data_IF_952962024861
#
_entry.id   IF_952962024861
#
_cell.length_a   1.000
_cell.length_b   1.000
_cell.length_c   1.000
_cell.angle_alpha   90.00
_cell.angle_beta   90.00
_cell.angle_gamma   90.00
#
_symmetry.space_group_name_H-M   'P 1'
#
loop_
_entity.id
_entity.type
_entity.pdbx_description
1 polymer ?
#
# COMPACT_ATOMS: atom_id res chain seq x y z
N UNK A 1 13.86 -0.72 1.42
CA UNK A 1 13.52 0.30 0.66
C UNK A 1 12.73 1.70 1.63
N UNK A 2 12.84 2.76 1.47
CA UNK A 2 12.19 3.62 2.06
C UNK A 2 11.64 4.74 1.44
N UNK A 3 10.72 5.39 2.11
CA UNK A 3 9.50 6.35 1.78
C UNK A 3 10.19 7.77 1.93
N UNK A 4 10.28 8.99 1.63
CA UNK A 4 10.49 10.04 2.49
C UNK A 4 9.32 10.86 2.67
N UNK A 5 9.20 11.56 3.33
CA UNK A 5 7.80 12.65 3.05
C UNK A 5 8.07 13.82 2.32
N UNK A 6 8.79 14.15 1.77
CA UNK A 6 9.07 15.01 0.34
C UNK A 6 9.80 14.21 -0.65
N UNK A 7 9.02 13.54 -1.05
CA UNK A 7 9.09 13.44 -2.63
C UNK A 7 10.20 12.41 -3.32
N UNK A 8 10.73 11.47 -2.32
CA UNK A 8 11.44 10.50 -2.92
C UNK A 8 11.01 9.23 -2.52
N UNK A 9 11.51 7.87 -3.33
CA UNK A 9 11.43 6.34 -2.63
C UNK A 9 12.68 5.80 -3.03
N UNK A 10 13.33 5.29 -2.82
CA UNK A 10 14.56 4.99 -2.29
C UNK A 10 15.12 3.56 -2.07
N UNK A 11 15.47 2.45 -2.65
CA UNK A 11 16.23 1.38 -2.10
C UNK A 11 17.58 1.34 -2.55
N UNK A 12 18.08 0.38 -1.61
CA UNK A 12 19.56 -0.28 -1.12
C UNK A 12 19.86 -1.37 -0.59
N UNK A 13 20.95 -1.99 -1.49
CA UNK A 13 21.30 -3.46 -1.33
C UNK A 13 21.98 -3.14 0.29
N UNK A 14 21.08 -4.37 1.72
CA UNK A 14 20.71 -4.25 2.87
C UNK A 14 23.10 -4.55 3.00
N UNK A 15 23.61 -5.73 2.24
CA UNK A 15 24.58 -6.03 2.26
C UNK A 15 25.85 -5.11 2.09
N UNK A 16 25.71 -4.19 0.94
CA UNK A 16 26.68 -3.64 0.81
C UNK A 16 26.34 -1.88 1.34
N UNK A 17 25.15 -1.39 1.87
CA UNK A 17 24.36 -0.11 1.95
C UNK A 17 24.39 0.67 0.08
N UNK A 18 24.74 0.26 -0.44
CA UNK A 18 24.86 0.65 -2.09
C UNK A 18 23.30 0.91 -2.16
N UNK A 19 23.42 2.21 -3.07
CA UNK A 19 22.10 3.15 -3.58
C UNK A 19 22.05 2.12 -5.07
N UNK A 20 20.16 1.35 -4.88
CA UNK A 20 20.13 0.68 -5.81
C UNK A 20 19.60 1.70 -6.87
N UNK A 21 18.40 2.20 -6.58
CA UNK A 21 17.59 3.44 -7.41
C UNK A 21 16.96 4.29 -6.67
N UNK A 22 15.78 5.12 -7.35
CA UNK A 22 15.28 5.93 -6.35
C UNK A 22 14.10 7.08 -7.18
N UNK A 23 12.93 7.12 -6.70
CA UNK A 23 12.07 7.78 -7.62
C UNK A 23 11.63 9.24 -7.02
N UNK A 24 10.83 10.04 -7.73
CA UNK A 24 10.65 10.94 -7.44
C UNK A 24 9.01 11.02 -7.03
N UNK A 25 8.39 10.51 -5.89
CA UNK A 25 7.23 10.23 -5.04
C UNK A 25 7.09 10.43 -3.94
N UNK A 26 5.89 11.44 -3.39
CA UNK A 26 5.64 11.89 -2.38
C UNK A 26 4.75 10.87 -1.33
N UNK A 27 5.11 10.29 -0.34
CA UNK A 27 3.86 9.07 -0.11
C UNK A 27 3.78 10.08 1.68
N UNK A 28 2.79 10.13 2.08
CA UNK A 28 2.91 10.02 3.45
C UNK A 28 1.88 8.99 3.60
N UNK A 29 1.33 7.63 3.46
CA UNK A 29 0.81 6.62 3.99
C UNK A 29 1.65 5.40 4.12
N UNK A 30 3.11 5.35 3.37
CA UNK A 30 3.89 4.49 3.76
C UNK A 30 4.16 3.49 2.38
N UNK A 31 4.71 2.30 2.54
CA UNK A 31 5.52 1.80 1.62
C UNK A 31 4.79 -0.02 2.30
N UNK A 32 5.00 -1.06 1.15
CA UNK A 32 5.11 -2.52 1.56
C UNK A 32 6.16 -3.12 0.42
N UNK A 33 6.77 -3.94 1.14
CA UNK A 33 7.67 -4.70 0.14
C UNK A 33 7.50 -6.33 0.15
N UNK A 34 7.27 -6.51 -1.45
CA UNK A 34 7.70 -8.46 -1.48
C UNK A 34 8.80 -8.81 -1.66
N UNK A 35 8.78 -10.08 -2.30
CA UNK A 35 9.94 -10.40 -3.00
C UNK A 35 10.38 -9.41 -4.44
N UNK A 36 9.57 -8.98 -5.18
CA UNK A 36 9.86 -8.65 -6.59
C UNK A 36 9.49 -6.42 -6.34
N UNK A 37 8.36 -6.59 -5.78
CA UNK A 37 8.00 -5.11 -5.75
C UNK A 37 7.90 -4.45 -4.46
N UNK A 38 7.63 -3.03 -4.64
CA UNK A 38 7.35 -2.20 -3.93
C UNK A 38 6.20 -1.83 -3.56
N UNK A 39 5.47 -1.80 -3.03
CA UNK A 39 3.71 -1.04 -3.16
C UNK A 39 3.74 0.32 -2.27
N UNK A 40 3.45 1.06 -2.95
CA UNK A 40 3.18 2.95 -2.69
C UNK A 40 2.28 3.62 -2.80
N UNK A 41 1.66 4.23 -1.73
CA UNK A 41 -0.20 4.85 -1.96
C UNK A 41 0.97 6.75 -2.02
N UNK A 42 0.66 6.83 -3.35
CA UNK A 42 1.26 8.65 -3.28
C UNK A 42 0.34 9.27 -2.21
N UNK A 43 0.56 10.97 -2.33
CA UNK A 43 -0.06 11.82 -1.80
C UNK A 43 -1.15 12.13 -2.28
N UNK A 44 -1.27 11.83 -3.78
CA UNK A 44 -2.43 11.54 -4.31
C UNK A 44 -3.59 10.48 -4.26
N UNK A 45 -3.37 9.96 -3.74
CA UNK A 45 -3.99 8.42 -3.85
C UNK A 45 -3.85 7.53 -4.58
N UNK A 46 -3.08 7.34 -5.27
CA UNK A 46 -2.83 6.53 -6.45
C UNK A 46 -2.20 5.73 -5.75
N UNK A 47 -2.27 4.25 -6.34
CA UNK A 47 -1.19 3.09 -5.74
C UNK A 47 -0.48 2.28 -7.00
N UNK A 48 0.85 2.47 -6.57
CA UNK A 48 2.18 1.72 -7.24
C UNK A 48 2.79 0.69 -6.87
N UNK A 49 3.00 0.11 -7.99
CA UNK A 49 4.05 -1.58 -7.49
C UNK A 49 5.36 -0.97 -8.80
N UNK A 50 6.33 -0.54 -7.64
CA UNK A 50 7.54 -0.53 -8.52
C UNK A 50 8.37 -1.90 -8.90
N UNK A 51 9.01 -2.22 -9.63
CA UNK A 51 9.85 -3.05 -9.45
C UNK A 51 10.87 -2.81 -8.31
N UNK A 52 10.93 -3.55 -7.74
CA UNK A 52 11.98 -3.67 -6.27
C UNK A 52 13.73 -3.78 -6.78
N UNK A 53 14.17 -4.17 -8.09
CA UNK A 53 15.38 -4.31 -8.88
C UNK A 53 15.69 -2.81 -9.53
N UNK A 54 14.64 -2.42 -9.83
CA UNK A 54 15.04 -0.78 -10.78
C UNK A 54 13.90 0.47 -10.39
N UNK A 55 13.87 -0.42 -9.70
CA UNK A 55 12.19 1.02 -9.37
C UNK A 55 11.34 1.38 -10.72
N UNK A 56 11.01 0.09 -11.80
CA UNK A 56 10.67 0.91 -12.65
C UNK A 56 8.79 0.87 -12.37
N UNK A 57 8.24 1.32 -12.99
CA UNK A 57 6.56 1.38 -12.82
C UNK A 57 6.30 -0.47 -13.11
N UNK A 58 5.64 -1.32 -12.85
CA UNK A 58 4.87 -2.46 -12.89
C UNK A 58 3.65 -2.36 -13.08
N UNK A 59 2.55 -1.17 -12.15
CA UNK A 59 1.68 -1.26 -12.64
C UNK A 59 0.79 0.32 -11.71
N UNK A 60 0.09 1.16 -11.95
CA UNK A 60 -0.22 1.96 -11.25
C UNK A 60 -1.72 1.91 -11.53
N UNK A 61 -2.36 2.13 -9.64
CA UNK A 61 -3.58 2.22 -10.09
C UNK A 61 -4.29 3.86 -9.30
N UNK A 62 -5.01 4.45 -9.89
CA UNK A 62 -5.21 6.07 -9.71
C UNK A 62 -7.09 6.32 -9.71
N UNK A 63 -7.87 5.36 -9.34
CA UNK A 63 -9.11 5.08 -9.38
C UNK A 63 -9.71 5.78 -8.35
N UNK A 64 -8.21 5.41 -7.15
CA UNK A 64 -8.46 6.27 -5.71
C UNK A 64 -8.40 7.27 -5.19
N UNK A 65 -7.81 8.22 -6.16
CA UNK A 65 -7.85 9.75 -5.88
C UNK A 65 -8.87 10.35 -5.53
N UNK A 66 -8.27 11.36 -4.26
CA UNK A 66 -8.54 12.32 -3.28
C UNK A 66 -9.41 11.08 -1.78
N UNK A 67 -8.98 9.73 -2.13
CA UNK A 67 -9.90 8.98 -0.83
C UNK A 67 -9.04 8.92 0.36
N UNK A 68 -8.17 9.39 0.35
CA UNK A 68 -7.24 9.43 1.71
C UNK A 68 -6.89 8.03 1.57
N UNK A 69 -5.97 7.05 0.94
CA UNK A 69 -5.86 5.94 0.89
C UNK A 69 -4.54 5.58 1.94
N UNK A 70 -4.68 4.28 2.44
CA UNK A 70 -3.77 4.32 3.52
C UNK A 70 -2.56 3.30 2.76
N UNK A 71 -1.44 3.04 3.70
CA UNK A 71 -0.65 1.99 3.38
C UNK A 71 -0.90 0.82 3.01
N UNK A 72 -0.11 -0.06 1.51
CA UNK A 72 -0.76 -0.66 1.32
C UNK A 72 -0.25 -1.86 2.03
N UNK A 73 -0.74 -3.09 1.69
CA UNK A 73 -0.57 -4.66 2.28
C UNK A 73 -0.30 -5.19 1.32
N UNK A 74 0.34 -6.10 1.00
CA UNK A 74 0.54 -7.03 0.53
C UNK A 74 0.41 -8.08 1.01
N UNK A 75 -0.39 -9.31 0.02
CA UNK A 75 -0.63 -10.37 1.21
C UNK A 75 -1.81 -11.29 -0.11
N UNK A 76 -0.81 -12.43 0.11
CA UNK A 76 -1.01 -13.48 -1.32
C UNK A 76 -1.09 -13.16 -2.53
N UNK A 77 -2.05 -13.31 -3.32
CA UNK A 77 -2.36 -12.34 -4.56
C UNK A 77 -2.61 -11.21 -4.72
N UNK A 78 -3.08 -10.36 -3.39
CA UNK A 78 -3.72 -9.00 -4.01
C UNK A 78 -2.90 -8.07 -2.43
N UNK A 79 -3.36 -7.01 -2.46
CA UNK A 79 -2.87 -5.55 -1.98
C UNK A 79 -3.86 -4.54 -1.86
N UNK A 80 -4.04 -4.98 -0.26
CA UNK A 80 -4.96 -4.41 0.48
C UNK A 80 -4.57 -2.78 0.76
N UNK A 81 -5.41 -1.77 0.80
CA UNK A 81 -5.84 -0.75 1.40
C UNK A 81 -7.04 -0.16 1.38
N UNK A 82 -6.75 0.80 2.67
CA UNK A 82 -8.18 1.37 3.01
C UNK A 82 -8.27 2.78 2.73
N UNK A 83 -9.64 3.35 2.54
CA UNK A 83 -10.19 5.02 2.50
C UNK A 83 -10.62 5.69 3.45
N UNK A 84 -10.92 6.57 3.10
CA UNK A 84 -10.92 7.27 4.38
C UNK A 84 -12.63 7.52 4.84
N UNK A 85 -13.18 6.24 3.72
CA UNK A 85 -14.95 6.32 4.18
C UNK A 85 -14.93 4.86 4.87
N UNK A 86 -13.66 4.24 5.01
CA UNK A 86 -13.89 2.93 5.92
C UNK A 86 -14.08 1.93 5.04
N UNK A 87 -13.61 1.67 3.24
CA UNK A 87 -13.97 0.86 2.48
C UNK A 87 -12.47 0.75 2.38
N UNK A 88 -12.54 -1.27 2.27
CA UNK A 88 -11.15 -1.34 2.56
C UNK A 88 -11.12 -2.23 0.88
N UNK A 89 -10.09 -2.12 -0.14
CA UNK A 89 -10.10 -2.33 -1.53
C UNK A 89 -8.77 -3.06 -1.67
N UNK A 90 -9.12 -4.39 -2.20
CA UNK A 90 -8.52 -5.51 -2.74
C UNK A 90 -8.00 -4.89 -4.20
N UNK A 91 -7.04 -4.98 -4.28
CA UNK A 91 -6.12 -4.90 -5.78
C UNK A 91 -5.23 -6.10 -6.53
N UNK A 92 -5.28 -6.59 -7.47
CA UNK A 92 -4.65 -7.75 -7.35
C UNK A 92 -2.95 -7.60 -8.01
N UNK A 93 -2.29 -8.20 -7.01
CA UNK A 93 -0.79 -7.79 -7.20
C UNK A 93 -0.12 -7.88 -8.30
N UNK A 94 -0.45 -8.26 -9.77
CA UNK A 94 -0.53 -8.70 -10.93
C UNK A 94 -0.02 -7.11 -11.53
N UNK A 95 -1.18 -7.20 -11.55
CA UNK A 95 -1.80 -6.09 -12.56
C UNK A 95 -2.34 -4.49 -12.14
N UNK A 96 -2.89 -4.55 -10.68
CA UNK A 96 -3.35 -3.32 -9.88
C UNK A 96 -4.81 -2.92 -10.36
N UNK A 97 -5.54 -4.28 -10.82
CA UNK A 97 -6.91 -4.19 -11.48
C UNK A 97 -7.66 -4.30 -9.93
N UNK A 98 -8.79 -3.75 -9.73
CA UNK A 98 -9.60 -3.97 -8.34
C UNK A 98 -10.14 -5.32 -8.32
N UNK A 99 -10.01 -6.10 -7.34
CA UNK A 99 -10.96 -7.51 -6.88
C UNK A 99 -11.96 -7.46 -6.66
N UNK A 100 -11.50 -6.60 -5.19
CA UNK A 100 -12.76 -6.92 -4.11
C UNK A 100 -12.69 -5.72 -3.73
N UNK A 101 -13.64 -5.36 -2.64
CA UNK A 101 -14.02 -4.35 -1.75
C UNK A 101 -15.10 -4.52 -0.41
N UNK A 102 -14.25 -4.21 0.84
CA UNK A 102 -15.36 -4.15 1.69
C UNK A 102 -15.56 -3.25 2.59
N UNK A 103 -16.70 -2.90 3.28
CA UNK A 103 -16.99 -2.12 4.09
C UNK A 103 -16.56 -2.33 5.48
N UNK A 104 -16.34 -1.39 6.26
CA UNK A 104 -16.22 -1.18 7.55
C UNK A 104 -17.15 -0.46 8.40
N UNK A 105 -17.03 0.12 8.95
CA UNK A 105 -17.94 1.18 9.17
C UNK A 105 -17.71 2.82 8.57
N UNK A 106 -18.16 3.50 8.52
CA UNK A 106 -18.44 4.61 7.69
C UNK A 106 -17.31 6.18 8.40
N UNK A 107 -16.08 5.39 9.52
CA UNK A 107 -15.84 6.78 9.86
C UNK A 107 -14.33 6.94 9.19
N UNK A 108 -13.87 5.81 8.56
CA UNK A 108 -12.45 5.76 7.72
C UNK A 108 -11.28 5.03 8.81
N UNK A 109 -10.29 4.95 8.12
CA UNK A 109 -9.01 4.14 8.48
C UNK A 109 -8.23 4.95 9.09
N UNK A 110 -7.85 4.77 10.43
CA UNK A 110 -7.13 5.22 11.24
C UNK A 110 -5.82 5.47 11.61
N UNK A 111 -5.32 4.00 11.32
CA UNK A 111 -3.54 3.33 11.53
C UNK A 111 -3.93 2.73 10.36
N UNK A 112 -1.85 2.16 10.10
CA UNK A 112 -1.81 1.45 9.35
C UNK A 112 -2.21 0.04 9.83
N UNK A 113 -2.61 -0.38 8.50
CA UNK A 113 -3.01 -1.64 9.01
C UNK A 113 -1.85 -2.97 9.42
N UNK A 114 -2.23 -3.97 10.08
CA UNK A 114 -1.74 -4.69 10.47
C UNK A 114 -1.08 -5.99 9.92
N UNK A 115 -0.44 -6.50 9.29
CA UNK A 115 -0.42 -8.11 9.03
C UNK A 115 -0.24 -9.11 10.14
N UNK A 116 -1.72 -9.93 9.80
CA UNK A 116 -1.32 -11.16 10.31
C UNK A 116 -1.79 -12.48 9.99
N UNK A 117 -1.34 -13.82 10.81
CA UNK A 117 -1.20 -14.73 10.10
C UNK A 117 -1.57 -15.02 8.48
N UNK A 118 -3.00 -14.82 8.16
CA UNK A 118 -3.93 -15.32 7.15
C UNK A 118 -4.73 -13.77 6.60
N UNK A 119 -4.72 -12.85 7.17
CA UNK A 119 -4.74 -11.67 6.31
C UNK A 119 -4.04 -9.97 7.50
N UNK A 120 -5.19 -9.62 7.21
CA UNK A 120 -4.97 -7.85 8.11
C UNK A 120 -5.50 -7.53 9.53
N UNK A 121 -5.21 -6.40 9.87
CA UNK A 121 -6.02 -6.05 10.90
C UNK A 121 -6.10 -4.37 10.73
N UNK A 122 -7.44 -3.81 10.46
CA UNK A 122 -7.86 -2.17 10.04
C UNK A 122 -8.53 -1.63 11.62
N UNK A 123 -8.16 -0.48 11.58
CA UNK A 123 -9.26 0.21 13.05
C UNK A 123 -9.54 1.47 12.10
N UNK A 124 -10.79 1.47 12.28
CA UNK A 124 -11.38 2.62 11.67
C UNK A 124 -11.25 3.90 12.98
N UNK A 125 -11.27 5.13 12.81
CA UNK A 125 -11.37 6.56 13.55
C UNK A 125 -12.60 6.14 15.19
N UNK A 126 -13.50 5.79 14.59
CA UNK A 126 -14.88 5.34 15.61
C UNK A 126 -14.06 4.35 16.59
N UNK A 127 -12.64 3.48 16.29
CA UNK A 127 -12.42 2.54 17.43
C UNK A 127 -12.68 1.13 16.91
N UNK A 128 -13.41 0.86 15.97
CA UNK A 128 -13.59 -0.08 15.47
C UNK A 128 -12.32 -1.08 14.54
N UNK A 129 -12.10 -2.28 14.93
CA UNK A 129 -11.59 -3.30 14.90
C UNK A 129 -11.85 -4.17 14.36
N UNK A 130 -11.14 -4.59 12.40
CA UNK A 130 -11.46 -5.17 11.76
C UNK A 130 -10.73 -6.49 11.07
N UNK A 131 -10.61 -7.53 11.49
CA UNK A 131 -10.08 -8.69 10.67
C UNK A 131 -10.26 -9.23 9.66
N UNK A 132 -9.69 -9.25 8.39
CA UNK A 132 -9.91 -9.18 7.40
C UNK A 132 -8.94 -10.35 6.79
N UNK A 133 -9.69 -11.50 6.37
CA UNK A 133 -8.53 -12.69 5.69
C UNK A 133 -8.40 -12.57 4.27
N UNK A 134 -7.56 -13.25 3.64
CA UNK A 134 -7.23 -12.82 2.15
C UNK A 134 -6.79 -14.46 1.66
N UNK A 135 -7.81 -14.78 0.21
CA UNK A 135 -7.54 -16.18 0.26
C UNK A 135 -6.24 -16.16 -0.78
#
# INVERSE_FOLDING_TARGET
CAAAYQGRIACFDLASGNHLWSRDMSSAAGIDIDERNVYVTDDKGAVHALDRANGATVWKQDKLFMRQVSRPIAMGSHVAVGDYQGVVHLLRRDNGVFAARTNTDSSGIAAEPQRVERGFLMQTRNGGLYALKVN
#
